data_IF_885318305167
#
_entry.id   IF_885318305167
#
_cell.length_a   1.000
_cell.length_b   1.000
_cell.length_c   1.000
_cell.angle_alpha   90.00
_cell.angle_beta   90.00
_cell.angle_gamma   90.00
#
_symmetry.space_group_name_H-M   'P 1'
#
loop_
_entity.id
_entity.type
_entity.pdbx_description
1 polymer ?
#
# COMPACT_ATOMS: atom_id res chain seq x y z
N UNK A 1 35.99 31.18 -38.88
CA UNK A 1 35.50 31.71 -37.85
C UNK A 1 34.83 30.29 -36.75
N UNK A 2 35.92 29.91 -35.93
CA UNK A 2 34.85 28.72 -35.08
C UNK A 2 34.52 28.93 -33.74
N UNK A 3 33.03 28.69 -33.52
CA UNK A 3 32.82 28.94 -32.21
C UNK A 3 32.43 27.66 -31.73
N UNK A 4 33.05 27.65 -30.34
CA UNK A 4 33.41 26.67 -29.32
C UNK A 4 32.45 27.07 -28.71
N UNK A 5 31.48 25.18 -28.52
CA UNK A 5 30.31 25.34 -27.41
C UNK A 5 30.44 24.11 -26.64
N UNK A 6 31.47 24.57 -25.52
CA UNK A 6 31.83 23.55 -24.60
C UNK A 6 30.43 23.67 -24.02
N UNK A 7 29.48 22.06 -24.11
CA UNK A 7 28.68 21.89 -22.73
C UNK A 7 29.01 20.94 -21.51
N UNK A 8 29.80 21.53 -20.26
CA UNK A 8 30.32 20.60 -19.76
C UNK A 8 28.52 19.99 -18.85
N UNK A 9 28.88 18.62 -19.18
CA UNK A 9 28.09 17.83 -18.11
C UNK A 9 28.20 18.08 -16.78
N UNK A 10 27.70 18.67 -16.13
CA UNK A 10 27.47 18.78 -14.51
C UNK A 10 26.89 17.57 -13.74
N UNK A 11 27.96 16.38 -13.76
CA UNK A 11 27.54 15.29 -13.01
C UNK A 11 26.99 16.13 -11.44
N UNK A 12 25.20 15.33 -11.39
CA UNK A 12 25.33 15.57 -9.79
C UNK A 12 25.63 14.69 -9.24
N UNK A 13 26.49 15.16 -8.01
CA UNK A 13 27.03 14.90 -6.75
C UNK A 13 25.88 14.06 -6.16
N UNK A 14 25.31 12.91 -5.89
CA UNK A 14 24.80 12.78 -4.78
C UNK A 14 25.02 12.78 -3.42
N UNK A 15 24.22 13.78 -2.60
CA UNK A 15 25.02 14.29 -1.21
C UNK A 15 24.49 12.83 -0.82
N UNK A 16 25.62 12.43 0.05
CA UNK A 16 25.89 11.47 0.97
C UNK A 16 24.44 11.25 2.39
N UNK A 17 23.92 10.17 2.37
CA UNK A 17 23.32 10.40 2.64
C UNK A 17 23.44 10.56 4.46
N UNK A 18 23.22 11.47 5.05
CA UNK A 18 23.61 12.03 6.69
C UNK A 18 22.77 10.54 7.53
N UNK A 19 23.91 9.80 8.23
CA UNK A 19 23.58 8.60 9.26
C UNK A 19 22.43 9.56 10.35
N UNK A 20 21.53 8.59 10.60
CA UNK A 20 20.46 9.54 11.30
C UNK A 20 21.36 9.44 12.99
N UNK A 21 21.09 10.48 13.42
CA UNK A 21 21.52 10.71 15.03
C UNK A 21 20.79 9.20 15.55
N UNK A 22 21.50 8.39 16.83
CA UNK A 22 20.99 7.88 17.27
C UNK A 22 19.27 7.69 18.20
N UNK A 23 18.20 7.24 17.23
CA UNK A 23 16.89 7.32 17.43
C UNK A 23 16.94 6.08 18.48
N UNK A 24 15.29 6.23 19.17
CA UNK A 24 15.11 4.87 19.91
C UNK A 24 14.89 3.66 19.04
N UNK A 25 14.91 2.40 19.65
CA UNK A 25 14.87 1.35 18.65
C UNK A 25 13.74 1.19 17.49
N UNK A 26 12.32 2.30 17.83
CA UNK A 26 11.32 1.90 17.39
C UNK A 26 11.51 2.99 16.35
N UNK A 27 11.78 4.08 16.41
CA UNK A 27 12.29 5.13 15.29
C UNK A 27 12.88 4.63 14.58
N UNK A 28 14.30 3.13 14.66
CA UNK A 28 14.81 2.61 13.51
C UNK A 28 14.06 1.77 13.13
N UNK A 29 13.30 1.33 13.66
CA UNK A 29 12.34 -0.12 12.99
C UNK A 29 11.69 0.88 11.80
N UNK A 30 11.01 1.82 12.25
CA UNK A 30 10.18 2.89 11.48
C UNK A 30 10.69 2.67 9.73
N UNK A 31 11.97 3.62 10.38
CA UNK A 31 12.56 3.63 9.04
C UNK A 31 13.17 3.15 7.89
N UNK A 32 13.49 1.79 8.77
CA UNK A 32 13.84 0.64 7.99
C UNK A 32 12.58 0.08 7.40
N UNK A 33 11.46 0.18 7.83
CA UNK A 33 10.07 -0.15 6.99
C UNK A 33 10.34 0.82 6.09
N UNK A 34 10.34 2.04 6.29
CA UNK A 34 10.21 3.28 5.17
C UNK A 34 11.06 3.01 3.82
N UNK A 35 12.18 2.61 4.46
CA UNK A 35 13.38 2.14 3.13
C UNK A 35 12.26 0.93 2.73
N UNK A 36 12.53 -0.07 3.04
CA UNK A 36 11.79 -1.32 2.71
C UNK A 36 10.66 -1.03 2.07
N UNK A 37 9.76 -0.36 1.76
CA UNK A 37 8.54 0.08 1.35
C UNK A 37 8.87 1.20 -0.28
N UNK A 38 10.05 1.91 0.09
CA UNK A 38 10.23 2.87 -1.17
C UNK A 38 10.77 1.72 -2.04
N UNK A 39 11.77 0.70 -1.93
CA UNK A 39 12.23 -0.25 -2.60
C UNK A 39 11.60 -1.32 -3.01
N UNK A 40 10.53 -1.92 -2.15
CA UNK A 40 9.45 -3.23 -2.78
C UNK A 40 8.35 -2.23 -3.92
N UNK A 41 8.29 -1.29 -3.50
CA UNK A 41 7.54 -0.49 -4.28
C UNK A 41 7.92 -0.23 -5.76
N UNK A 42 9.14 -0.12 -5.70
CA UNK A 42 10.00 0.02 -6.64
C UNK A 42 10.69 -0.95 -7.85
N UNK A 43 11.21 -2.13 -7.28
CA UNK A 43 11.89 -2.93 -7.01
C UNK A 43 10.97 -4.83 -7.12
N UNK A 44 10.01 -4.68 -6.11
CA UNK A 44 9.24 -5.65 -6.07
C UNK A 44 10.22 -6.20 -5.09
N UNK A 45 9.53 -7.75 -4.29
CA UNK A 45 9.99 -8.36 -3.75
C UNK A 45 11.44 -9.28 -4.21
N UNK A 46 11.44 -9.73 -5.13
CA UNK A 46 12.84 -10.35 -5.79
C UNK A 46 13.76 -9.40 -6.09
N UNK A 47 13.58 -8.36 -6.38
CA UNK A 47 14.41 -7.52 -6.91
C UNK A 47 15.29 -6.32 -5.59
N UNK A 48 14.82 -6.76 -4.64
CA UNK A 48 15.25 -6.19 -2.82
C UNK A 48 15.60 -7.21 -2.39
N UNK A 49 16.76 -6.84 -1.60
CA UNK A 49 17.52 -7.00 -0.41
C UNK A 49 17.92 -6.86 0.67
N UNK A 50 18.16 -7.26 1.96
CA UNK A 50 18.23 -6.78 3.29
C UNK A 50 19.59 -5.93 3.44
N UNK A 51 20.26 -5.56 2.72
CA UNK A 51 21.61 -4.85 2.43
C UNK A 51 20.83 -3.26 1.50
N UNK A 52 20.00 -3.53 0.42
CA UNK A 52 19.52 -2.15 0.09
C UNK A 52 19.11 -1.73 0.65
N UNK A 53 17.80 -2.38 1.71
CA UNK A 53 17.63 -1.88 2.50
C UNK A 53 17.75 -0.95 3.65
N UNK A 54 18.55 -1.64 4.27
CA UNK A 54 19.42 -0.87 5.36
C UNK A 54 20.07 0.24 4.72
N UNK A 55 21.25 0.20 3.62
CA UNK A 55 21.50 1.27 2.95
C UNK A 55 19.93 2.52 2.73
N UNK A 56 19.28 2.08 2.07
CA UNK A 56 17.89 3.08 2.16
C UNK A 56 17.51 3.80 3.41
N UNK A 57 17.57 3.33 4.36
CA UNK A 57 17.02 3.64 5.69
C UNK A 57 18.07 4.14 5.86
N UNK A 58 19.54 4.28 6.02
CA UNK A 58 20.38 4.97 6.27
C UNK A 58 21.25 4.24 8.03
N UNK A 59 21.43 2.95 7.42
CA UNK A 59 22.01 2.41 8.66
C UNK A 59 23.07 1.00 7.76
N UNK A 60 23.81 0.10 8.59
CA UNK A 60 24.44 -0.70 8.24
C UNK A 60 23.56 -2.13 8.11
N UNK A 61 24.15 -2.73 7.75
CA UNK A 61 23.07 -4.32 7.08
C UNK A 61 23.37 -5.23 8.80
N UNK A 62 23.80 -4.60 9.54
CA UNK A 62 23.81 -5.04 10.74
C UNK A 62 22.59 -4.98 12.21
N UNK A 63 22.46 -3.27 11.45
CA UNK A 63 20.99 -2.59 12.18
C UNK A 63 20.11 -3.34 11.71
N UNK A 64 19.84 -3.73 10.33
CA UNK A 64 18.64 -4.48 10.03
C UNK A 64 18.20 -5.68 10.37
N UNK A 65 19.61 -6.29 10.56
CA UNK A 65 19.19 -8.00 11.54
C UNK A 65 18.93 -7.81 13.05
N UNK A 66 19.21 -6.43 13.41
CA UNK A 66 18.89 -5.77 15.09
C UNK A 66 17.21 -5.92 15.12
N UNK A 67 16.55 -5.87 14.07
CA UNK A 67 15.07 -5.46 13.73
C UNK A 67 13.95 -6.07 13.39
N UNK A 68 14.96 -7.25 12.16
CA UNK A 68 14.29 -7.94 11.31
C UNK A 68 15.00 -9.48 11.33
N UNK A 69 14.47 -10.59 11.39
CA UNK A 69 15.50 -11.43 11.13
C UNK A 69 15.57 -11.87 9.67
N UNK A 70 14.92 -11.11 8.31
CA UNK A 70 15.20 -11.34 7.13
C UNK A 70 14.38 -10.69 6.35
N UNK A 71 14.88 -10.44 5.10
CA UNK A 71 13.80 -9.83 4.32
C UNK A 71 12.15 -9.61 4.18
N UNK A 72 11.64 -11.26 4.36
CA UNK A 72 10.47 -11.21 4.51
C UNK A 72 9.77 -10.82 5.92
N UNK A 73 10.13 -11.11 6.86
CA UNK A 73 9.64 -10.09 7.41
C UNK A 73 9.33 -8.69 7.70
N UNK A 74 10.16 -8.00 7.32
CA UNK A 74 10.14 -6.58 7.16
C UNK A 74 9.21 -6.40 5.75
N UNK A 75 8.99 -7.02 4.70
CA UNK A 75 7.97 -7.02 3.83
C UNK A 75 6.83 -7.64 4.14
N UNK A 76 6.23 -8.70 5.50
CA UNK A 76 5.50 -8.55 5.99
C UNK A 76 4.56 -7.03 6.67
N UNK A 77 5.68 -6.41 7.64
CA UNK A 77 5.53 -5.44 8.42
C UNK A 77 5.07 -3.65 7.22
N UNK A 78 5.84 -3.99 6.22
CA UNK A 78 5.50 -3.23 5.25
C UNK A 78 3.92 -2.92 4.81
N UNK A 79 3.24 -4.41 4.75
CA UNK A 79 1.95 -4.96 3.76
C UNK A 79 1.10 -4.44 5.10
N UNK A 80 1.19 -4.99 6.41
CA UNK A 80 0.66 -4.31 7.48
C UNK A 80 0.10 -2.69 8.07
N UNK A 81 1.57 -2.03 7.49
CA UNK A 81 1.48 -0.40 7.55
C UNK A 81 0.37 -0.18 6.18
N UNK A 82 1.06 -0.62 5.39
CA UNK A 82 0.11 0.04 4.28
C UNK A 82 -1.56 -0.26 4.38
N UNK A 83 -2.30 -1.50 4.47
CA UNK A 83 -3.64 -1.78 5.06
C UNK A 83 -4.00 -0.86 6.28
N UNK A 84 -3.10 -0.91 7.52
CA UNK A 84 -3.34 0.27 8.68
C UNK A 84 -3.45 1.39 8.32
N UNK A 85 -2.60 1.95 6.94
CA UNK A 85 -2.83 3.65 6.59
C UNK A 85 -4.04 3.55 5.82
N UNK A 86 -4.22 2.63 5.17
CA UNK A 86 -5.33 2.54 4.03
C UNK A 86 -6.93 2.68 4.99
N UNK A 87 -7.41 1.80 5.80
CA UNK A 87 -8.28 1.47 6.97
C UNK A 87 -8.48 2.77 7.96
N UNK A 88 -7.22 3.24 7.93
CA UNK A 88 -7.53 4.59 9.14
C UNK A 88 -8.23 5.74 7.88
N UNK A 89 -7.61 5.87 6.77
CA UNK A 89 -7.99 6.79 6.01
C UNK A 89 -9.74 6.75 5.46
N UNK A 90 -9.72 5.61 5.55
CA UNK A 90 -11.21 5.07 5.21
C UNK A 90 -11.98 5.60 6.38
N UNK A 91 -11.72 5.18 7.61
CA UNK A 91 -12.08 5.76 9.04
C UNK A 91 -12.49 7.06 9.13
N UNK A 92 -11.44 7.91 9.06
CA UNK A 92 -11.57 9.29 9.38
C UNK A 92 -12.44 9.64 7.98
N UNK A 93 -12.70 9.34 7.14
CA UNK A 93 -13.38 10.41 5.84
C UNK A 93 -15.01 9.52 6.56
N UNK A 94 -15.02 8.55 6.94
CA UNK A 94 -16.53 7.85 7.56
C UNK A 94 -17.01 8.62 8.68
N UNK A 95 -16.10 9.58 9.16
CA UNK A 95 -16.20 10.20 10.77
C UNK A 95 -16.45 12.00 10.49
N UNK A 96 -16.29 12.14 9.14
CA UNK A 96 -16.95 13.62 8.79
C UNK A 96 -17.98 13.93 9.01
N UNK A 97 -18.86 13.24 8.57
CA UNK A 97 -20.66 13.39 8.91
C UNK A 97 -20.76 13.91 7.49
N UNK A 98 -20.26 13.74 6.13
CA UNK A 98 -20.65 13.80 4.88
C UNK A 98 -22.01 13.23 4.85
N UNK A 99 -22.26 13.59 3.41
CA UNK A 99 -23.72 13.35 2.69
C UNK A 99 -22.89 11.21 2.10
N UNK A 100 -23.40 10.20 2.05
CA UNK A 100 -23.17 9.07 1.67
C UNK A 100 -23.01 9.47 0.50
N UNK A 101 -23.03 10.46 -0.73
CA UNK A 101 -22.44 9.99 -2.06
C UNK A 101 -21.08 10.83 -2.02
N UNK A 102 -20.82 11.61 -1.18
CA UNK A 102 -19.82 12.31 -0.66
C UNK A 102 -18.88 11.10 -0.68
N UNK A 103 -18.98 10.75 0.95
CA UNK A 103 -18.21 9.96 1.50
C UNK A 103 -18.06 8.63 0.27
N UNK A 104 -18.61 8.11 -0.42
CA UNK A 104 -18.71 7.20 -1.23
C UNK A 104 -17.50 7.50 -2.13
N UNK A 105 -17.66 8.65 -3.06
CA UNK A 105 -16.97 9.27 -3.48
C UNK A 105 -15.12 9.44 -3.07
N UNK A 106 -15.70 9.81 -2.00
CA UNK A 106 -13.73 10.23 -1.13
C UNK A 106 -13.47 8.96 -0.89
N UNK A 107 -13.62 7.46 -0.59
CA UNK A 107 -13.37 5.95 -0.07
C UNK A 107 -12.50 5.73 -1.68
N UNK A 108 -13.44 6.23 -2.70
CA UNK A 108 -13.19 5.40 -3.79
C UNK A 108 -11.93 6.14 -4.23
N UNK A 109 -11.69 7.37 -3.90
CA UNK A 109 -10.65 8.29 -4.50
C UNK A 109 -9.27 7.55 -3.64
N UNK A 110 -9.30 7.83 -2.37
CA UNK A 110 -8.49 7.27 -1.24
C UNK A 110 -8.31 5.83 -1.88
N UNK A 111 -9.17 4.98 -1.78
CA UNK A 111 -8.67 3.41 -2.68
C UNK A 111 -7.55 3.69 -3.52
N UNK A 112 -8.10 4.14 -4.57
CA UNK A 112 -7.25 4.28 -6.25
C UNK A 112 -5.92 4.36 -5.97
N UNK A 113 -5.98 6.17 -5.18
CA UNK A 113 -4.87 6.60 -4.49
C UNK A 113 -3.61 5.53 -3.38
N UNK A 114 -3.58 4.70 -2.63
CA UNK A 114 -3.26 3.61 -2.08
C UNK A 114 -2.82 2.87 -2.94
N UNK A 115 -4.02 1.92 -3.89
CA UNK A 115 -3.52 0.67 -4.57
C UNK A 115 -2.67 1.15 -6.27
N UNK A 116 -2.57 2.51 -6.27
CA UNK A 116 -1.76 3.09 -7.31
C UNK A 116 0.09 3.49 -6.70
N UNK A 117 -0.27 4.40 -5.50
CA UNK A 117 0.88 4.20 -4.85
C UNK A 117 1.67 3.22 -4.48
N UNK A 118 1.18 1.95 -4.26
CA UNK A 118 1.63 0.88 -3.59
C UNK A 118 1.53 -0.59 -4.90
N UNK A 119 1.27 0.18 -5.96
CA UNK A 119 1.47 -1.48 -6.97
C UNK A 119 1.92 -2.48 -7.07
N UNK A 120 3.51 -2.30 -6.96
CA UNK A 120 4.88 -2.70 -7.01
C UNK A 120 5.01 -4.08 -5.65
N UNK A 121 3.89 -3.20 -4.64
CA UNK A 121 4.19 -3.72 -3.21
C UNK A 121 3.07 -4.68 -3.26
N UNK A 122 1.88 -4.70 -3.96
CA UNK A 122 0.77 -5.45 -4.00
C UNK A 122 1.16 -6.27 -4.89
N UNK A 123 1.97 -6.30 -6.45
CA UNK A 123 2.12 -7.20 -7.13
C UNK A 123 2.87 -8.10 -6.37
N UNK A 124 4.20 -8.04 -5.57
CA UNK A 124 4.72 -8.70 -5.30
C UNK A 124 4.03 -9.99 -3.97
N UNK A 125 3.03 -9.26 -3.23
CA UNK A 125 2.77 -9.72 -2.18
C UNK A 125 1.80 -10.98 -3.10
N UNK A 126 1.21 -10.85 -4.18
CA UNK A 126 0.56 -11.67 -4.79
C UNK A 126 0.98 -12.66 -5.41
N UNK A 127 2.34 -12.60 -5.87
CA UNK A 127 3.33 -13.80 -6.54
C UNK A 127 3.59 -14.13 -5.21
N UNK A 128 4.12 -14.12 -3.98
CA UNK A 128 4.27 -14.21 -2.59
C UNK A 128 3.31 -15.48 -2.36
N UNK A 129 2.18 -15.39 -2.51
CA UNK A 129 1.15 -15.45 -1.68
C UNK A 129 0.56 -17.23 -2.35
N UNK A 130 1.26 -17.44 -3.45
CA UNK A 130 1.71 -18.63 -4.45
C UNK A 130 2.81 -19.72 -4.30
N UNK A 131 3.73 -18.94 -3.59
CA UNK A 131 4.94 -19.72 -3.56
C UNK A 131 5.31 -19.60 -2.07
N UNK A 132 4.53 -18.85 -0.87
CA UNK A 132 5.34 -18.92 0.23
C UNK A 132 4.37 -19.13 1.11
N UNK A 133 3.97 -20.21 2.15
CA UNK A 133 3.06 -20.56 2.80
C UNK A 133 2.64 -19.93 4.08
N UNK A 134 4.25 -19.29 4.27
CA UNK A 134 3.74 -18.17 5.67
C UNK A 134 3.24 -16.83 5.33
N UNK A 135 3.68 -16.54 3.79
CA UNK A 135 3.33 -15.32 3.36
C UNK A 135 1.61 -15.59 3.25
N UNK A 136 1.21 -16.86 2.71
CA UNK A 136 -0.15 -16.98 2.95
C UNK A 136 -0.87 -17.10 4.02
N UNK A 137 0.14 -17.83 5.17
CA UNK A 137 -1.06 -17.47 6.01
C UNK A 137 -1.12 -16.54 7.00
N UNK A 138 -0.05 -15.29 6.71
CA UNK A 138 -0.20 -14.12 6.95
C UNK A 138 -1.51 -13.61 6.52
N UNK A 139 -1.23 -13.62 5.34
CA UNK A 139 -2.08 -13.03 3.99
C UNK A 139 -3.48 -13.35 5.00
N UNK A 140 -3.77 -14.70 5.40
CA UNK A 140 -5.20 -14.86 5.60
C UNK A 140 -5.43 -14.16 6.74
N UNK A 141 -4.63 -14.25 7.95
CA UNK A 141 -4.41 -13.62 9.23
C UNK A 141 -5.21 -12.05 8.86
N UNK A 142 -4.38 -11.28 8.01
CA UNK A 142 -5.09 -10.16 7.41
C UNK A 142 -6.25 -10.04 6.78
N UNK A 143 -6.57 -10.83 5.84
CA UNK A 143 -8.23 -10.84 5.86
C UNK A 143 -9.10 -11.58 6.40
N UNK A 144 -8.63 -12.18 8.12
CA UNK A 144 -10.03 -12.09 8.84
C UNK A 144 -9.53 -11.08 9.62
N UNK A 145 -8.91 -10.08 9.54
CA UNK A 145 -8.74 -8.77 10.33
C UNK A 145 -9.71 -8.16 9.81
N UNK A 146 -9.08 -7.58 8.44
CA UNK A 146 -10.05 -7.01 7.49
C UNK A 146 -12.09 -6.83 7.78
N UNK A 147 -11.63 -8.31 7.56
CA UNK A 147 -13.80 -8.89 7.47
C UNK A 147 -14.20 -8.36 9.13
N UNK A 148 -13.34 -7.98 10.45
CA UNK A 148 -13.86 -7.89 11.29
C UNK A 148 -13.76 -6.64 11.48
N UNK A 149 -12.53 -5.21 11.24
CA UNK A 149 -12.94 -4.08 10.89
C UNK A 149 -14.09 -3.45 10.20
N UNK A 150 -14.76 -4.24 9.10
CA UNK A 150 -15.79 -4.16 7.80
C UNK A 150 -17.01 -4.21 9.32
N UNK A 151 -17.14 -5.42 9.86
CA UNK A 151 -18.30 -5.11 10.77
C UNK A 151 -18.15 -4.68 11.92
N UNK A 152 -17.17 -4.57 12.43
CA UNK A 152 -17.00 -3.45 13.63
C UNK A 152 -17.72 -1.66 13.31
N UNK A 153 -17.36 -1.11 11.77
CA UNK A 153 -17.31 -0.02 11.39
C UNK A 153 -18.70 -0.37 10.94
N UNK A 154 -19.42 -1.49 10.33
CA UNK A 154 -21.05 -1.35 10.28
C UNK A 154 -21.42 -1.34 11.53
N UNK A 155 -21.43 -1.81 12.47
CA UNK A 155 -22.24 -1.80 13.86
C UNK A 155 -22.09 -0.21 14.69
N UNK A 156 -20.70 0.23 14.72
CA UNK A 156 -20.33 1.84 14.73
C UNK A 156 -21.11 3.23 13.94
N UNK A 157 -21.35 2.66 12.64
CA UNK A 157 -22.34 3.48 11.82
C UNK A 157 -23.86 3.54 11.72
N UNK A 158 -24.79 2.13 12.62
CA UNK A 158 -25.98 1.94 12.41
C UNK A 158 -26.04 1.32 11.05
N UNK A 159 -25.39 0.73 10.61
CA UNK A 159 -25.52 0.51 8.89
C UNK A 159 -26.05 -1.29 9.05
N UNK A 160 -27.04 -1.72 8.61
CA UNK A 160 -27.34 -2.96 8.03
C UNK A 160 -26.00 -4.47 8.45
N UNK A 161 -26.12 -5.77 9.38
CA UNK A 161 -25.51 -6.31 9.39
C UNK A 161 -25.10 -6.95 8.07
N UNK A 162 -24.17 -7.44 7.46
CA UNK A 162 -23.60 -8.90 6.36
C UNK A 162 -23.28 -10.18 7.33
N UNK A 163 -23.39 -10.77 6.29
CA UNK A 163 -22.43 -11.91 6.57
C UNK A 163 -21.45 -12.20 6.21
N UNK A 164 -20.08 -12.71 7.24
CA UNK A 164 -19.11 -12.80 7.06
C UNK A 164 -18.21 -12.92 5.21
N UNK A 165 -19.42 -13.94 4.39
CA UNK A 165 -19.21 -14.04 3.01
C UNK A 165 -19.43 -12.53 2.13
N UNK A 166 -20.42 -12.01 2.38
CA UNK A 166 -21.16 -11.32 1.64
C UNK A 166 -19.69 -10.03 1.43
N UNK A 167 -19.24 -9.54 2.92
CA UNK A 167 -18.14 -8.80 2.98
C UNK A 167 -16.83 -9.12 2.99
N UNK A 168 -16.31 -10.56 2.42
CA UNK A 168 -15.60 -10.94 1.96
C UNK A 168 -15.38 -11.05 0.33
N UNK A 169 -16.91 -11.65 -0.37
CA UNK A 169 -17.11 -11.35 -1.54
C UNK A 169 -17.00 -9.67 -1.96
N UNK A 170 -17.54 -8.97 -1.21
CA UNK A 170 -17.18 -7.27 -1.38
C UNK A 170 -15.88 -7.25 -1.63
N UNK A 171 -14.79 -7.59 -0.37
CA UNK A 171 -13.84 -7.15 -0.36
C UNK A 171 -12.63 -7.26 -1.48
N UNK A 172 -13.15 -8.58 -1.68
CA UNK A 172 -12.33 -9.15 -2.83
C UNK A 172 -12.88 -8.70 -4.30
N UNK A 173 -14.19 -8.21 -4.51
CA UNK A 173 -14.54 -7.74 -5.66
C UNK A 173 -13.94 -6.02 -6.10
N UNK A 174 -13.89 -5.03 -4.96
CA UNK A 174 -13.52 -4.11 -4.81
C UNK A 174 -11.62 -4.37 -4.83
N UNK A 175 -10.90 -5.03 -3.84
CA UNK A 175 -9.87 -4.72 -3.91
C UNK A 175 -9.19 -5.13 -5.90
N UNK A 176 -9.99 -6.07 -6.59
CA UNK A 176 -9.28 -6.26 -7.53
C UNK A 176 -9.76 -5.95 -8.43
N UNK A 177 -10.68 -4.65 -8.62
CA UNK A 177 -10.96 -3.33 -9.54
C UNK A 177 -9.89 -2.39 -9.19
N UNK A 178 -10.14 -1.97 -7.85
CA UNK A 178 -9.06 -1.01 -7.29
C UNK A 178 -7.25 -1.56 -7.93
N UNK A 179 -7.14 -2.46 -7.95
CA UNK A 179 -5.68 -2.91 -8.19
C UNK A 179 -5.84 -2.65 -9.90
N UNK A 180 -6.85 -3.16 -10.28
CA UNK A 180 -6.53 -2.57 -12.32
C UNK A 180 -6.63 -1.54 -12.27
N UNK A 181 -7.42 -0.60 -11.43
CA UNK A 181 -7.38 0.60 -11.41
C UNK A 181 -5.99 1.72 -11.60
N UNK A 182 -5.81 1.29 -10.22
CA UNK A 182 -3.94 1.67 -9.53
C UNK A 182 -2.94 0.90 -10.55
N UNK A 183 -2.91 -0.09 -11.70
CA UNK A 183 -1.94 -0.60 -11.98
C UNK A 183 -2.18 -0.42 -13.72
N UNK A 184 -3.17 0.40 -14.13
CA UNK A 184 -3.69 0.86 -15.51
C UNK A 184 -4.16 -0.13 -16.65
N UNK A 185 -4.87 -0.76 -15.73
CA UNK A 185 -4.78 -2.30 -16.53
C UNK A 185 -6.31 -1.82 -17.60
N UNK A 186 -7.41 -1.39 -16.89
CA UNK A 186 -8.64 -0.65 -17.28
C UNK A 186 -8.15 0.10 -18.68
N UNK A 187 -7.24 1.03 -18.56
CA UNK A 187 -6.73 1.94 -19.78
C UNK A 187 -6.24 0.97 -20.94
N UNK A 188 -5.11 0.01 -20.26
CA UNK A 188 -4.56 -0.92 -21.23
C UNK A 188 -5.83 -2.01 -21.52
N UNK A 189 -6.44 -2.23 -21.39
CA UNK A 189 -7.91 -2.73 -22.21
C UNK A 189 -8.92 -1.92 -22.77
N UNK A 190 -8.51 -0.39 -23.11
CA UNK A 190 -9.48 0.47 -24.13
C UNK A 190 -10.90 0.97 -22.96
N UNK A 191 -10.89 0.57 -21.77
CA UNK A 191 -12.04 1.14 -21.34
C UNK A 191 -12.07 2.53 -20.56
N UNK A 192 -13.09 3.24 -20.40
CA UNK A 192 -13.26 4.37 -19.84
C UNK A 192 -13.00 4.23 -18.46
N UNK A 193 -12.03 4.93 -17.39
CA UNK A 193 -11.89 4.78 -16.57
C UNK A 193 -12.65 5.57 -15.80
N UNK A 194 -13.48 6.16 -15.87
CA UNK A 194 -14.32 7.18 -15.26
C UNK A 194 -15.31 6.27 -15.30
N UNK A 195 -16.30 5.97 -16.18
CA UNK A 195 -17.12 4.77 -16.20
C UNK A 195 -16.72 3.70 -14.57
N UNK A 196 -15.81 2.94 -14.67
CA UNK A 196 -15.44 2.00 -13.59
C UNK A 196 -15.18 3.10 -12.37
N UNK A 197 -14.68 4.17 -12.50
CA UNK A 197 -15.07 4.80 -11.06
C UNK A 197 -16.09 5.52 -10.65
N UNK A 198 -17.02 5.59 -11.29
CA UNK A 198 -18.18 6.14 -11.05
C UNK A 198 -18.93 4.78 -10.85
N UNK A 199 -19.37 3.97 -11.36
CA UNK A 199 -19.58 2.31 -10.97
C UNK A 199 -19.18 1.75 -9.41
N UNK A 200 -17.51 2.58 -9.39
CA UNK A 200 -17.20 1.82 -7.68
C UNK A 200 -18.16 2.62 -6.92
N UNK A 201 -17.99 3.94 -7.42
CA UNK A 201 -18.68 5.09 -6.38
C UNK A 201 -19.87 4.74 -6.03
N UNK A 202 -21.42 3.91 -6.83
CA UNK A 202 -22.29 3.32 -6.60
C UNK A 202 -21.81 2.11 -5.93
N UNK A 203 -21.17 0.80 -6.15
CA UNK A 203 -20.92 -0.02 -4.89
C UNK A 203 -20.78 0.47 -3.76
N UNK A 204 -19.86 1.24 -3.54
CA UNK A 204 -18.79 1.91 -2.43
C UNK A 204 -20.49 2.58 -1.81
N UNK A 205 -21.69 3.23 -2.13
CA UNK A 205 -22.84 3.86 -2.14
C UNK A 205 -23.65 2.81 -1.27
N UNK A 206 -24.14 2.11 -2.40
CA UNK A 206 -24.64 0.80 -1.56
C UNK A 206 -24.28 0.28 -0.72
N UNK A 207 -22.86 0.30 -0.11
CA UNK A 207 -22.63 -0.20 1.60
C UNK A 207 -23.15 0.67 2.51
N UNK A 208 -22.95 2.01 1.81
CA UNK A 208 -22.61 2.80 3.58
C UNK A 208 -24.52 3.08 3.47
N UNK A 209 -25.65 2.75 3.06
CA UNK A 209 -27.19 2.54 3.34
C UNK A 209 -27.57 1.16 3.62
#
# INVERSE_FOLDING_TARGET
MAVNSDLKKKSGAKVPAQRPRRGSPELTRERIIDGAATLFNQFGYHGTDSNSIAKEAGYATGTFYKHFQDKREVFLAVYERWLTEEWKAIDEELSKGRLPEETARRIVDISIKFHTEWRGLRASLMESIFSDEDARKYFRKQRRRQLEVMSELRQRLGLPLRTREQDAVHLFLTERVFDALGQGEIQALGLDRKVVVDFMVERVLTLLR
#
